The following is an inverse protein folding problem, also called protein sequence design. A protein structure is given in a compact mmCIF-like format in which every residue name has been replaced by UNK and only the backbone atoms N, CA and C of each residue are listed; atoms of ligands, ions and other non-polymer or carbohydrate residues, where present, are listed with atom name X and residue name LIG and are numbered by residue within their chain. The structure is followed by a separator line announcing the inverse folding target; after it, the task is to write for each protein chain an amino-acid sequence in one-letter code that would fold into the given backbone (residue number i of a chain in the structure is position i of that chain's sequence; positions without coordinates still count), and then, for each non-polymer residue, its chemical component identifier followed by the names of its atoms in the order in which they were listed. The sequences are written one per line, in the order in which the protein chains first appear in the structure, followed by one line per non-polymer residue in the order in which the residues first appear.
data_IF_716577772142
#
_entry.id   IF_716577772142
#
_cell.length_a   1.000
_cell.length_b   1.000
_cell.length_c   1.000
_cell.angle_alpha   90.00
_cell.angle_beta   90.00
_cell.angle_gamma   90.00
#
_symmetry.space_group_name_H-M   'P 1'
#
loop_
_entity.id
_entity.type
_entity.pdbx_description
1 polymer ?
#
# COMPACT_ATOMS: atom_id res chain seq x y z
N UNK A 1 1.32 -9.92 -1.53
CA UNK A 1 1.46 -8.50 -1.24
C UNK A 1 0.39 -8.47 -2.39
N UNK A 2 -0.55 -7.56 -2.63
CA UNK A 2 -1.21 -6.94 -3.62
C UNK A 2 -1.30 -5.22 -3.78
N UNK A 3 -0.50 -4.43 -4.94
CA UNK A 3 -1.21 -3.11 -5.48
C UNK A 3 -2.38 -3.06 -5.99
N UNK A 4 -3.32 -2.12 -5.17
CA UNK A 4 -4.68 -1.80 -5.98
C UNK A 4 -4.80 -0.64 -6.75
N UNK A 5 -3.35 0.19 -7.15
CA UNK A 5 -3.41 1.26 -7.85
C UNK A 5 -3.62 2.53 -7.06
N UNK A 6 -3.73 3.49 -8.00
CA UNK A 6 -4.46 5.07 -7.21
C UNK A 6 -5.62 5.57 -7.05
N UNK A 7 -6.23 4.35 -7.28
CA UNK A 7 -8.06 4.89 -6.80
C UNK A 7 -8.20 4.95 -8.17
N UNK A 8 -8.21 4.35 -9.40
CA UNK A 8 -8.78 3.49 -10.55
C UNK A 8 -8.73 2.29 -10.48
N UNK A 9 -10.21 2.02 -10.75
CA UNK A 9 -10.21 0.18 -10.79
C UNK A 9 -9.30 -0.32 -12.32
N UNK A 10 -9.81 0.40 -13.41
CA UNK A 10 -9.49 -0.12 -14.73
C UNK A 10 -7.62 -0.02 -14.49
N UNK A 11 -6.47 0.69 -13.47
CA UNK A 11 -5.40 0.70 -12.96
C UNK A 11 -5.18 -0.54 -12.86
N UNK A 12 -5.85 -1.54 -11.96
CA UNK A 12 -5.59 -3.00 -11.74
C UNK A 12 -4.69 -3.51 -12.41
N UNK A 13 -4.13 -4.49 -12.05
CA UNK A 13 -3.13 -4.94 -12.82
C UNK A 13 -3.93 -6.55 -13.32
N UNK A 14 -4.03 -7.22 -14.24
CA UNK A 14 -4.47 -7.95 -14.71
C UNK A 14 -4.51 -9.17 -13.79
N UNK A 15 -3.40 -9.69 -13.31
CA UNK A 15 -3.12 -10.36 -12.15
C UNK A 15 -3.05 -9.85 -10.77
N UNK A 16 -3.53 -8.94 -10.60
CA UNK A 16 -4.19 -8.06 -9.31
C UNK A 16 -5.86 -8.47 -9.24
N UNK A 17 -6.04 -8.36 -10.39
CA UNK A 17 -7.58 -8.76 -10.46
C UNK A 17 -7.99 -10.69 -10.76
N UNK A 18 -7.10 -11.13 -11.02
CA UNK A 18 -7.55 -12.51 -11.15
C UNK A 18 -7.19 -12.92 -9.49
N UNK A 19 -6.44 -12.51 -8.99
CA UNK A 19 -5.70 -13.37 -7.46
C UNK A 19 -6.97 -13.26 -6.11
N UNK A 20 -7.58 -11.62 -6.75
CA UNK A 20 -8.54 -10.90 -5.75
C UNK A 20 -9.80 -11.61 -5.85
N UNK A 21 -9.89 -12.55 -7.07
CA UNK A 21 -11.43 -13.17 -7.00
C UNK A 21 -11.19 -14.62 -6.48
N UNK A 22 -10.17 -14.73 -6.47
CA UNK A 22 -9.98 -16.48 -5.78
C UNK A 22 -8.99 -16.51 -4.41
N UNK A 23 -8.79 -15.28 -3.87
CA UNK A 23 -8.61 -15.42 -2.72
C UNK A 23 -9.81 -15.25 -1.25
N UNK A 24 -9.28 -16.35 -0.24
CA UNK A 24 -10.34 -16.44 0.65
C UNK A 24 -10.56 -15.16 1.56
N UNK A 25 -9.33 -14.74 1.77
CA UNK A 25 -9.23 -13.33 2.59
C UNK A 25 -8.52 -12.26 1.78
N UNK A 26 -9.37 -10.93 2.55
CA UNK A 26 -8.90 -9.89 1.99
C UNK A 26 -8.21 -8.96 3.20
N UNK A 27 -6.80 -8.62 3.72
CA UNK A 27 -6.18 -7.90 4.55
C UNK A 27 -6.01 -6.63 3.98
N UNK A 28 -6.41 -5.61 5.17
CA UNK A 28 -5.72 -4.05 4.30
C UNK A 28 -5.70 -3.20 5.87
N UNK A 29 -4.80 -1.83 5.56
CA UNK A 29 -4.87 -0.94 6.83
C UNK A 29 -5.87 0.10 6.92
N UNK A 30 -6.38 0.17 8.09
CA UNK A 30 -7.69 1.38 8.16
C UNK A 30 -7.27 1.88 9.14
N UNK A 31 -7.25 3.32 8.82
CA UNK A 31 -7.49 4.59 9.76
C UNK A 31 -8.11 4.28 11.12
N UNK A 32 -8.06 4.88 12.31
CA UNK A 32 -8.99 4.98 13.37
C UNK A 32 -9.70 6.20 12.89
N UNK A 33 -10.19 6.88 12.21
CA UNK A 33 -10.44 7.54 12.01
C UNK A 33 -12.56 7.37 10.88
N UNK A 34 -12.47 6.48 11.18
CA UNK A 34 -13.83 6.06 10.83
C UNK A 34 -14.14 5.79 9.10
N UNK A 35 -13.41 6.14 8.71
CA UNK A 35 -13.75 6.26 7.47
C UNK A 35 -13.00 4.70 6.70
N UNK A 36 -13.66 4.30 5.33
CA UNK A 36 -13.30 2.88 5.07
C UNK A 36 -11.83 3.12 4.48
N UNK A 37 -11.40 1.90 4.21
CA UNK A 37 -9.63 1.83 3.87
C UNK A 37 -9.68 1.69 2.36
N UNK A 38 -9.13 2.82 1.33
CA UNK A 38 -8.99 3.63 0.45
C UNK A 38 -8.72 2.36 -0.65
N UNK A 39 -7.98 1.49 -0.08
CA UNK A 39 -7.30 0.33 -0.97
C UNK A 39 -8.78 -0.66 -1.26
N UNK A 40 -9.30 -0.72 -0.12
CA UNK A 40 -10.40 -1.56 -0.04
C UNK A 40 -11.90 -0.94 -0.79
N UNK A 41 -11.73 0.28 -0.94
CA UNK A 41 -12.75 1.52 -1.76
C UNK A 41 -12.31 0.65 -3.06
N UNK A 42 -11.16 0.78 -3.65
CA UNK A 42 -10.94 0.46 -5.12
C UNK A 42 -11.45 -0.97 -5.24
N UNK A 43 -11.11 -1.55 -5.03
CA UNK A 43 -11.58 -3.41 -5.09
C UNK A 43 -12.76 -3.75 -4.65
N UNK A 44 -13.56 -3.43 -4.12
CA UNK A 44 -14.64 -3.62 -3.58
C UNK A 44 -15.81 -3.49 -4.70
N UNK A 45 -16.17 -3.01 -5.61
CA UNK A 45 -16.80 -3.03 -7.24
C UNK A 45 -16.83 -3.95 -7.78
N UNK A 46 -15.31 -4.74 -7.70
CA UNK A 46 -14.74 -5.23 -8.54
C UNK A 46 -14.71 -6.86 -8.07
N UNK A 47 -14.95 -7.23 -7.05
CA UNK A 47 -14.99 -8.63 -6.42
C UNK A 47 -16.23 -9.32 -6.63
N UNK A 48 -16.25 -10.23 -7.81
CA UNK A 48 -17.46 -10.94 -7.83
C UNK A 48 -18.14 -11.41 -6.40
N UNK A 49 -19.26 -12.27 -6.47
CA UNK A 49 -20.32 -12.60 -5.61
C UNK A 49 -19.69 -13.45 -4.51
N UNK A 50 -18.32 -13.82 -4.58
CA UNK A 50 -17.56 -14.66 -3.22
C UNK A 50 -16.85 -13.25 -2.55
N UNK A 51 -18.08 -13.40 -1.96
CA UNK A 51 -17.34 -12.30 -0.12
C UNK A 51 -16.54 -13.18 0.53
N UNK A 52 -14.84 -12.56 -0.07
CA UNK A 52 -13.56 -12.86 0.94
C UNK A 52 -14.60 -12.83 2.19
N UNK A 53 -13.83 -12.76 3.19
CA UNK A 53 -13.84 -12.35 4.86
C UNK A 53 -12.55 -11.07 4.86
N UNK A 54 -13.27 -10.05 4.78
CA UNK A 54 -12.28 -8.69 5.40
C UNK A 54 -11.99 -8.51 6.83
N UNK A 55 -10.48 -8.66 6.23
CA UNK A 55 -9.47 -8.47 7.95
C UNK A 55 -8.84 -6.80 7.65
N UNK A 56 -9.47 -5.98 8.27
CA UNK A 56 -9.15 -4.61 8.53
C UNK A 56 -8.10 -4.57 9.58
N UNK A 57 -6.47 -3.75 9.68
CA UNK A 57 -5.52 -3.67 10.86
C UNK A 57 -5.61 -2.09 11.06
N UNK A 58 -6.39 -1.85 11.70
CA UNK A 58 -6.38 -0.34 12.88
C UNK A 58 -5.03 0.13 12.83
N UNK A 59 -4.67 1.39 11.85
CA UNK A 59 -3.69 2.23 12.27
C UNK A 59 -4.12 3.89 12.76
N UNK A 60 -2.98 4.57 13.24
CA UNK A 60 -3.48 5.81 14.14
C UNK A 60 -3.54 6.87 12.75
N UNK A 61 -4.71 7.32 12.73
CA UNK A 61 -4.92 8.02 11.29
C UNK A 61 -3.62 9.76 11.63
N UNK A 62 -3.42 9.47 12.72
CA UNK A 62 -2.36 10.50 12.82
C UNK A 62 -0.83 10.39 12.66
N UNK A 63 -0.02 10.77 11.45
CA UNK A 63 1.05 10.43 11.17
C UNK A 63 2.15 10.88 12.13
N UNK A 64 1.98 11.25 12.89
CA UNK A 64 3.09 11.85 14.53
C UNK A 64 2.58 10.73 15.39
N UNK A 65 1.77 9.85 15.52
CA UNK A 65 1.63 8.64 16.17
C UNK A 65 1.95 7.45 15.84
N UNK A 66 3.02 6.84 15.99
CA UNK A 66 3.80 5.80 15.84
C UNK A 66 2.97 4.48 15.65
N UNK A 67 2.65 3.16 15.11
CA UNK A 67 2.08 2.17 15.18
C UNK A 67 2.32 1.40 16.05
N UNK A 68 1.50 1.03 17.00
CA UNK A 68 1.77 0.12 18.42
C UNK A 68 2.63 -1.44 17.38
N UNK A 69 3.45 -1.40 17.93
CA UNK A 69 4.64 -2.97 17.67
C UNK A 69 3.28 -3.97 17.89
N UNK A 70 2.57 -4.25 18.71
CA UNK A 70 1.34 -4.95 18.71
C UNK A 70 0.29 -5.41 17.54
N UNK A 71 0.27 -3.89 17.12
CA UNK A 71 -0.84 -4.04 15.87
C UNK A 71 -0.44 -5.22 15.17
N UNK A 72 0.96 -5.05 14.42
CA UNK A 72 1.45 -6.21 13.67
C UNK A 72 1.28 -7.86 14.07
N UNK A 73 1.65 -7.39 15.00
CA UNK A 73 1.81 -8.87 15.73
C UNK A 73 0.51 -9.88 15.91
N UNK A 74 -0.93 -8.79 16.53
CA UNK A 74 -2.12 -9.39 16.28
C UNK A 74 -2.39 -9.90 15.31
N UNK A 75 -2.26 -8.31 14.35
CA UNK A 75 -2.65 -9.07 12.60
C UNK A 75 -2.08 -9.99 12.00
N UNK A 76 -0.88 -10.41 12.17
CA UNK A 76 0.26 -11.52 12.00
C UNK A 76 -0.36 -13.03 12.65
N UNK A 77 -0.91 -13.02 13.55
CA UNK A 77 -1.48 -13.86 14.25
C UNK A 77 -2.88 -14.59 13.69
N UNK A 78 -3.88 -13.52 13.51
CA UNK A 78 -4.86 -13.72 12.89
C UNK A 78 -4.95 -14.34 11.23
N UNK A 79 -3.88 -13.45 10.64
CA UNK A 79 -3.48 -13.90 8.96
C UNK A 79 -3.02 -15.35 9.11
N UNK A 80 -1.78 -15.98 10.22
CA UNK A 80 -1.66 -17.20 10.19
C UNK A 80 -2.80 -18.50 10.94
N UNK A 81 -3.35 -17.61 11.38
CA UNK A 81 -4.74 -18.52 11.67
C UNK A 81 -5.74 -19.09 10.01
N UNK A 82 -5.80 -17.90 9.18
CA UNK A 82 -6.27 -18.02 7.96
C UNK A 82 -5.45 -19.05 7.08
N UNK A 83 -3.71 -18.87 7.24
CA UNK A 83 -3.26 -19.61 6.44
C UNK A 83 -3.10 -21.25 7.49
N UNK A 84 -3.32 -21.06 8.40
CA UNK A 84 -3.05 -22.53 8.93
C UNK A 84 -4.09 -23.81 8.72
N UNK A 85 -5.55 -23.30 8.04
CA UNK A 85 -6.82 -24.08 7.56
C UNK A 85 -6.61 -24.16 6.26
N UNK A 86 -5.35 -23.62 5.35
CA UNK A 86 -4.97 -24.13 4.19
C UNK A 86 -5.69 -22.81 3.17
N UNK A 87 -6.48 -21.48 3.52
CA UNK A 87 -6.08 -20.59 2.61
C UNK A 87 -5.12 -19.64 2.33
N UNK A 88 -5.41 -18.95 1.20
CA UNK A 88 -4.61 -17.68 0.69
C UNK A 88 -4.74 -16.59 1.43
N UNK A 89 -4.12 -15.71 1.70
CA UNK A 89 -4.79 -14.65 1.96
C UNK A 89 -3.23 -13.59 1.86
N UNK A 90 -4.40 -12.32 0.93
CA UNK A 90 -4.18 -11.52 0.03
C UNK A 90 -3.99 -10.09 0.69
N UNK A 91 -2.88 -9.39 1.10
CA UNK A 91 -3.05 -7.85 1.85
C UNK A 91 -3.10 -6.84 0.41
N UNK A 92 -3.91 -6.13 0.66
CA UNK A 92 -3.87 -5.13 -0.09
C UNK A 92 -2.94 -3.77 0.31
N UNK A 93 -3.26 -2.84 -0.74
CA UNK A 93 -2.23 -1.69 -0.24
C UNK A 93 -2.34 -0.69 -1.42
N UNK A 94 -2.67 0.27 -1.15
CA UNK A 94 -2.39 1.64 -2.30
C UNK A 94 -1.42 1.82 -3.23
N UNK A 95 -1.52 2.23 -4.27
CA UNK A 95 -0.14 2.03 -5.60
C UNK A 95 0.61 1.16 -5.65
N UNK A 96 1.85 0.56 -5.01
CA UNK A 96 2.18 -0.69 -4.83
C UNK A 96 3.15 -1.14 -3.72
N UNK A 97 2.97 -2.20 -3.27
CA UNK A 97 3.13 -2.90 -2.37
C UNK A 97 4.65 -2.57 -1.47
N UNK A 98 5.83 -2.41 -2.14
CA UNK A 98 6.88 -2.04 -2.46
C UNK A 98 7.20 -0.61 -1.77
N UNK A 99 6.28 0.48 -2.22
CA UNK A 99 6.54 1.67 -2.39
C UNK A 99 5.60 2.24 -0.74
N UNK A 100 6.39 2.70 -0.16
CA UNK A 100 5.58 3.37 1.21
C UNK A 100 4.48 2.62 1.28
N UNK A 101 4.54 1.24 2.37
CA UNK A 101 3.62 0.76 2.33
C UNK A 101 3.64 0.03 3.52
N UNK A 102 2.81 -0.20 4.03
CA UNK A 102 2.84 -1.07 5.53
C UNK A 102 3.00 -2.59 5.23
N UNK A 103 2.84 -3.24 3.72
CA UNK A 103 3.09 -4.31 3.60
C UNK A 103 4.03 -5.41 3.97
N UNK A 104 5.31 -4.36 4.22
CA UNK A 104 6.58 -5.19 4.59
C UNK A 104 6.16 -5.89 6.20
N UNK A 105 6.00 -4.33 6.89
CA UNK A 105 6.09 -4.74 8.41
C UNK A 105 4.94 -6.04 8.90
N UNK A 106 3.88 -5.91 7.87
CA UNK A 106 2.87 -7.15 8.28
C UNK A 106 3.48 -8.48 7.77
N UNK A 107 4.28 -8.68 6.56
CA UNK A 107 4.84 -9.46 6.13
C UNK A 107 5.74 -10.08 7.15
N UNK A 108 6.65 -9.34 7.57
CA UNK A 108 7.84 -9.90 8.86
C UNK A 108 7.25 -10.44 9.92
N UNK A 109 6.18 -9.84 10.29
CA UNK A 109 5.52 -10.30 11.39
C UNK A 109 4.84 -12.03 11.26
N UNK A 110 4.12 -11.82 9.80
CA UNK A 110 3.45 -13.21 9.85
C UNK A 110 4.54 -13.86 9.78
N UNK A 111 5.68 -13.51 8.75
CA UNK A 111 6.96 -15.00 9.02
C UNK A 111 7.37 -15.08 9.46
N UNK A 112 7.12 -14.04 10.91
CA UNK A 112 7.80 -15.04 12.64
C UNK A 112 6.68 -15.55 13.78
N UNK A 113 5.43 -16.08 12.73
CA UNK A 113 4.35 -17.06 12.93
C UNK A 113 4.34 -18.35 12.01
N UNK A 114 4.55 -17.86 11.00
CA UNK A 114 4.81 -18.56 9.76
C UNK A 114 5.90 -18.95 8.89
N UNK A 115 7.37 -19.76 9.37
CA UNK A 115 8.74 -19.79 8.48
C UNK A 115 8.73 -19.82 7.26
N UNK A 116 7.56 -20.86 7.33
CA UNK A 116 7.82 -21.06 5.46
C UNK A 116 6.64 -20.84 4.84
N UNK A 117 6.52 -19.75 5.25
CA UNK A 117 5.41 -18.87 4.24
C UNK A 117 6.39 -18.90 3.15
N UNK A 118 5.19 -18.97 2.16
CA UNK A 118 5.48 -18.61 0.19
C UNK A 118 4.65 -17.17 0.09
N UNK A 119 5.37 -16.75 -0.03
CA UNK A 119 4.90 -15.07 -0.76
C UNK A 119 4.80 -15.15 -1.92
N UNK A 120 4.59 -14.16 -2.63
CA UNK A 120 3.77 -13.36 -3.96
C UNK A 120 3.76 -12.08 -4.04
N UNK A 121 4.59 -10.98 -4.39
CA UNK A 121 4.28 -9.86 -4.45
C UNK A 121 3.50 -9.02 -6.12
N UNK A 122 2.39 -8.40 -5.78
CA UNK A 122 2.01 -9.02 -7.50
C UNK A 122 2.23 -6.71 -7.55
N UNK A 123 2.84 -6.46 -8.41
CA UNK A 123 3.09 -4.61 -8.11
C UNK A 123 1.43 -4.50 -8.64
N UNK A 124 1.17 -3.06 -8.29
CA UNK A 124 0.53 -2.08 -8.60
C UNK A 124 1.03 -0.63 -9.58
N UNK A 125 0.10 -0.13 -9.72
CA UNK A 125 0.55 1.35 -10.22
C UNK A 125 0.83 2.57 -9.19
N UNK A 126 1.81 3.23 -8.88
CA UNK A 126 1.88 4.00 -7.95
C UNK A 126 1.25 5.37 -7.87
N UNK A 127 0.64 5.93 -7.19
CA UNK A 127 -0.01 7.17 -6.89
C UNK A 127 0.91 8.23 -7.95
N UNK A 128 2.40 8.35 -8.06
CA UNK A 128 3.22 8.70 -8.46
C UNK A 128 3.30 8.86 -10.44
N UNK A 129 3.12 7.83 -10.51
CA UNK A 129 3.36 7.64 -11.88
C UNK A 129 1.98 8.02 -12.56
N UNK A 130 0.90 7.74 -11.88
CA UNK A 130 -0.72 8.14 -12.02
C UNK A 130 -0.64 9.77 -12.17
N UNK A 131 -0.32 10.41 -10.83
CA UNK A 131 -0.24 11.73 -11.17
C UNK A 131 0.55 12.56 -12.76
N UNK A 132 1.59 11.44 -13.05
CA UNK A 132 2.46 12.08 -14.33
C UNK A 132 1.41 11.87 -15.39
N UNK A 133 0.98 10.93 -15.37
CA UNK A 133 -0.03 9.81 -16.67
C UNK A 133 -1.08 11.34 -16.89
N UNK A 134 -1.32 11.49 -15.73
CA UNK A 134 -2.47 12.43 -15.68
C UNK A 134 -2.53 13.58 -15.83
N UNK A 135 -1.36 14.35 -15.32
CA UNK A 135 -0.87 15.68 -15.59
C UNK A 135 -0.38 16.07 -17.27
N UNK A 136 -0.45 14.65 -18.02
CA UNK A 136 0.71 14.76 -19.28
C UNK A 136 2.27 15.43 -19.21
N UNK A 137 3.16 14.83 -18.76
CA UNK A 137 4.06 15.63 -17.51
C UNK A 137 5.03 14.05 -17.55
N UNK A 138 5.87 14.42 -18.37
CA UNK A 138 6.48 12.92 -17.78
C UNK A 138 7.63 13.78 -16.93
N UNK A 139 8.21 12.50 -15.64
CA UNK A 139 8.73 12.82 -14.55
C UNK A 139 9.94 13.27 -14.75
N UNK A 140 10.84 12.42 -15.65
CA UNK A 140 12.23 12.66 -15.87
C UNK A 140 12.05 11.86 -17.13
N UNK A 141 13.19 12.21 -17.96
CA UNK A 141 13.84 12.09 -19.46
C UNK A 141 15.01 11.32 -19.08
N UNK A 142 15.79 10.89 -20.34
CA UNK A 142 17.02 9.80 -19.98
C UNK A 142 18.06 11.23 -19.22
N UNK A 143 19.06 10.37 -18.40
CA UNK A 143 20.10 11.41 -17.56
C UNK A 143 19.53 12.29 -16.48
N UNK A 144 17.96 12.44 -16.34
CA UNK A 144 17.55 13.09 -15.47
C UNK A 144 17.29 12.52 -13.95
N UNK A 145 17.20 13.37 -12.73
CA UNK A 145 17.05 12.57 -11.69
C UNK A 145 15.73 12.89 -10.83
N UNK A 146 15.57 11.67 -10.59
CA UNK A 146 14.28 12.23 -9.94
C UNK A 146 14.23 11.56 -8.47
N UNK A 147 13.87 12.65 -7.26
CA UNK A 147 13.63 12.38 -6.12
C UNK A 147 11.89 11.82 -5.63
N UNK A 148 11.92 11.58 -4.86
CA UNK A 148 10.55 10.72 -4.34
C UNK A 148 10.52 11.32 -2.68
N UNK A 149 10.11 12.14 -1.86
CA UNK A 149 9.81 12.49 -0.75
C UNK A 149 8.64 11.74 -0.06
N UNK A 150 8.29 10.87 0.36
CA UNK A 150 7.14 10.42 1.33
C UNK A 150 6.67 11.31 2.22
N UNK A 151 7.48 12.31 3.07
CA UNK A 151 6.76 13.03 3.97
C UNK A 151 8.00 14.39 3.78
N UNK A 152 7.95 15.80 4.25
CA UNK A 152 8.98 16.62 4.14
C UNK A 152 9.17 17.03 5.59
N UNK A 153 10.49 16.80 6.04
CA UNK A 153 10.66 17.30 7.51
C UNK A 153 11.33 18.03 7.49
N UNK A 154 11.31 19.23 7.00
CA UNK A 154 11.45 20.67 6.86
C UNK A 154 12.19 20.98 6.01
N UNK A 155 12.49 22.49 5.80
CA UNK A 155 12.71 23.40 4.59
C UNK A 155 14.13 22.68 3.92
N UNK A 156 14.64 22.41 4.75
CA UNK A 156 16.54 21.83 4.28
C UNK A 156 16.16 20.58 3.74
N UNK A 157 15.67 19.85 4.01
CA UNK A 157 15.19 18.72 3.06
C UNK A 157 14.90 18.46 1.77
N UNK A 158 13.92 19.71 2.22
CA UNK A 158 13.13 20.19 0.57
C UNK A 158 14.18 20.65 -0.51
N UNK A 159 15.15 21.49 0.18
CA UNK A 159 15.93 22.56 -0.85
C UNK A 159 17.36 21.44 -1.14
N UNK A 160 17.27 20.26 0.21
CA UNK A 160 17.94 19.28 -0.59
C UNK A 160 17.80 18.54 -1.90
N UNK A 161 16.45 17.96 -1.84
CA UNK A 161 15.94 17.18 -2.91
C UNK A 161 15.56 18.18 -4.23
N UNK A 162 15.65 19.22 -4.17
CA UNK A 162 15.48 20.63 -5.58
C UNK A 162 16.61 20.38 -5.60
N UNK A 163 17.70 20.63 -4.95
CA UNK A 163 18.78 21.04 -5.26
C UNK A 163 19.62 20.29 -6.35
N UNK A 164 19.83 18.36 -5.73
CA UNK A 164 20.32 17.43 -6.43
C UNK A 164 19.22 16.76 -6.92
N UNK A 165 18.31 16.79 -7.59
CA UNK A 165 17.19 16.46 -8.39
C UNK A 165 16.64 17.39 -9.76
N UNK A 166 16.08 16.92 -10.78
CA UNK A 166 15.48 17.40 -12.11
C UNK A 166 14.60 17.49 -11.85
N UNK A 167 13.51 16.40 -11.39
CA UNK A 167 12.49 16.55 -10.15
C UNK A 167 11.88 15.78 -9.21
N UNK A 168 11.31 16.65 -8.20
CA UNK A 168 11.23 16.24 -6.95
C UNK A 168 9.81 15.97 -6.91
N UNK A 169 8.86 14.86 -6.07
CA UNK A 169 7.88 14.33 -5.71
C UNK A 169 7.60 14.63 -4.59
N UNK A 170 6.93 15.32 -4.00
CA UNK A 170 6.27 15.37 -2.52
C UNK A 170 4.98 14.44 -3.06
N UNK A 171 5.00 13.56 -1.59
CA UNK A 171 3.80 12.45 -1.51
C UNK A 171 2.77 12.91 -0.91
N UNK A 172 3.10 13.33 0.23
CA UNK A 172 2.22 13.65 1.48
C UNK A 172 1.92 14.91 1.35
N UNK A 173 1.46 16.16 0.98
CA UNK A 173 1.50 17.51 0.93
C UNK A 173 0.16 17.78 2.16
N UNK A 174 0.66 18.01 3.18
CA UNK A 174 -0.28 18.66 4.41
C UNK A 174 -0.45 20.73 3.84
N UNK A 175 -1.37 20.71 4.30
CA UNK A 175 -1.66 22.06 4.32
C UNK A 175 -1.14 22.92 4.98
N UNK A 176 0.51 22.46 5.35
CA UNK A 176 1.03 23.22 6.23
C UNK A 176 2.74 23.75 5.47
N UNK A 177 2.26 23.60 3.82
CA UNK A 177 3.86 23.91 3.37
C UNK A 177 3.40 25.10 2.77
#
# INVERSE_FOLDING_TARGET
GIGVGPGDPDLLTIKAHRTLQDVAVICFTQLDDGKESFALSVVRGILDAASPVFLAITIPSDDNVPVDPKTWTDAAKEIARHLGVGGDVAFITEGDPMLYSEFFQVLESVKEQVPDLVTEVIPGVSSVMAAAASSGMPLVTHGQRLTILPKVYGIDDLREAITNSDTTVLMEVDSDL
#
